data_IF_440185532028
#
_entry.id   IF_440185532028
#
_cell.length_a   1.000
_cell.length_b   1.000
_cell.length_c   1.000
_cell.angle_alpha   90.00
_cell.angle_beta   90.00
_cell.angle_gamma   90.00
#
_symmetry.space_group_name_H-M   'P 1'
#
loop_
_entity.id
_entity.type
_entity.pdbx_description
1 polymer ?
#
# COMPACT_ATOMS: atom_id res chain seq x y z
N UNK A 1 3.71 7.28 7.60
CA UNK A 1 3.83 6.14 8.09
C UNK A 1 2.38 5.25 8.36
N UNK A 2 1.86 4.06 7.48
CA UNK A 2 0.68 3.86 7.81
C UNK A 2 0.54 2.81 8.79
N UNK A 3 -0.09 2.92 9.79
CA UNK A 3 -0.43 1.98 10.47
C UNK A 3 -1.20 0.78 10.43
N UNK A 4 -1.37 0.01 10.28
CA UNK A 4 -2.16 -1.97 10.14
C UNK A 4 -1.83 -2.18 8.82
N UNK A 5 -1.11 -1.67 8.05
CA UNK A 5 -0.51 -1.72 6.64
C UNK A 5 0.49 -2.64 6.33
N UNK A 6 1.00 -3.57 7.23
CA UNK A 6 2.02 -4.68 7.26
C UNK A 6 2.17 -5.51 6.23
N UNK A 7 0.52 -6.33 5.43
CA UNK A 7 0.91 -7.31 4.61
C UNK A 7 1.07 -6.61 3.23
N UNK A 8 0.12 -4.89 3.17
CA UNK A 8 0.77 -4.99 1.80
C UNK A 8 1.90 -4.36 1.54
N UNK A 9 2.50 -3.50 2.75
CA UNK A 9 3.93 -3.11 2.44
C UNK A 9 4.68 -4.03 2.09
N UNK A 10 5.26 -5.54 3.02
CA UNK A 10 5.44 -6.54 2.55
C UNK A 10 5.46 -7.23 1.38
N UNK A 11 4.21 -7.18 0.30
CA UNK A 11 3.99 -7.25 -0.62
C UNK A 11 4.72 -6.49 -1.41
N UNK A 12 4.26 -4.86 -1.76
CA UNK A 12 5.25 -4.53 -2.26
C UNK A 12 6.29 -4.10 -2.54
N UNK A 13 7.17 -4.78 -1.31
CA UNK A 13 8.43 -4.74 -1.50
C UNK A 13 9.16 -5.69 -1.79
N UNK A 14 8.02 -6.62 -2.36
CA UNK A 14 8.75 -7.74 -2.87
C UNK A 14 8.11 -7.29 -4.64
N UNK A 15 7.34 -7.40 -4.94
CA UNK A 15 6.38 -7.00 -6.13
C UNK A 15 7.39 -5.70 -6.76
N UNK A 16 7.75 -4.23 -6.49
CA UNK A 16 8.26 -3.36 -6.68
C UNK A 16 9.65 -3.35 -6.92
N UNK A 17 10.47 -5.06 -6.81
CA UNK A 17 11.47 -5.13 -7.03
C UNK A 17 12.00 -6.41 -7.68
N UNK A 18 10.80 -6.84 -7.97
CA UNK A 18 10.69 -8.04 -9.20
C UNK A 18 11.16 -7.45 -10.77
N UNK A 19 11.62 -8.11 -11.55
CA UNK A 19 12.09 -7.74 -12.85
C UNK A 19 11.26 -8.62 -13.88
N UNK A 20 10.77 -8.17 -14.88
CA UNK A 20 10.18 -9.25 -16.02
C UNK A 20 8.15 -9.55 -15.78
N UNK A 21 8.30 -8.75 -14.47
CA UNK A 21 6.42 -8.72 -13.95
C UNK A 21 5.64 -7.82 -14.04
N UNK A 22 4.36 -8.30 -14.86
CA UNK A 22 3.64 -7.11 -15.24
C UNK A 22 2.85 -6.65 -13.86
N UNK A 23 2.96 -5.24 -13.13
CA UNK A 23 2.39 -4.91 -12.41
C UNK A 23 1.52 -4.31 -12.16
N UNK A 24 0.41 -3.82 -13.64
CA UNK A 24 -0.59 -3.18 -13.85
C UNK A 24 -0.13 -1.53 -13.98
N UNK A 25 -1.41 -0.87 -13.99
CA UNK A 25 -1.38 0.30 -13.54
C UNK A 25 -1.00 1.41 -12.37
N UNK A 26 -1.54 0.52 -11.77
CA UNK A 26 -1.47 1.56 -10.30
C UNK A 26 -0.11 1.32 -9.76
N UNK A 27 0.29 -0.08 -9.88
CA UNK A 27 2.25 -0.54 -9.06
C UNK A 27 3.30 0.36 -9.98
N UNK A 28 2.58 0.12 -10.97
CA UNK A 28 3.58 0.45 -12.62
C UNK A 28 3.40 1.91 -12.09
N UNK A 29 2.68 2.46 -11.72
CA UNK A 29 3.00 4.68 -11.64
C UNK A 29 3.61 4.18 -10.28
N UNK A 30 3.35 3.69 -9.26
CA UNK A 30 3.77 3.91 -7.65
C UNK A 30 5.31 3.55 -7.61
N UNK A 31 5.85 2.46 -8.81
CA UNK A 31 7.26 2.22 -8.89
C UNK A 31 7.82 3.36 -9.39
N UNK A 32 7.28 4.08 -10.52
CA UNK A 32 8.02 4.67 -11.16
C UNK A 32 8.07 6.69 -10.20
N UNK A 33 7.18 6.71 -9.68
CA UNK A 33 6.49 7.93 -8.85
C UNK A 33 7.52 7.56 -7.48
N UNK A 34 7.86 6.50 -6.97
CA UNK A 34 8.91 6.29 -5.91
C UNK A 34 9.94 6.19 -5.96
N UNK A 35 10.61 6.32 -7.30
CA UNK A 35 12.33 6.50 -7.71
C UNK A 35 13.00 7.73 -7.03
N UNK A 36 13.77 7.26 -6.51
CA UNK A 36 14.96 7.79 -5.79
C UNK A 36 14.85 8.71 -4.75
N UNK A 37 13.25 8.20 -3.89
CA UNK A 37 12.77 8.97 -2.87
C UNK A 37 13.59 7.63 -1.45
N UNK A 38 13.59 8.67 -0.56
CA UNK A 38 13.89 7.91 0.27
C UNK A 38 12.88 6.73 1.48
N UNK A 39 13.10 5.78 2.15
CA UNK A 39 12.48 5.11 2.61
C UNK A 39 11.02 5.31 3.47
N UNK A 40 11.09 6.60 3.68
CA UNK A 40 9.70 7.28 5.08
C UNK A 40 9.15 7.93 3.59
N UNK A 41 9.50 8.40 2.75
CA UNK A 41 8.57 8.85 1.27
C UNK A 41 7.97 7.85 0.42
N UNK A 42 8.86 6.84 0.37
CA UNK A 42 8.17 5.67 -0.25
C UNK A 42 6.96 5.26 0.68
N UNK A 43 6.99 5.38 1.87
CA UNK A 43 6.07 4.65 2.54
C UNK A 43 4.76 5.72 2.78
N UNK A 44 4.71 7.08 2.79
CA UNK A 44 4.25 8.23 2.70
C UNK A 44 3.78 7.71 1.58
N UNK A 45 3.85 7.53 0.12
CA UNK A 45 3.36 7.30 -1.17
C UNK A 45 2.87 6.41 -1.23
N UNK A 46 2.88 5.07 -0.68
CA UNK A 46 2.36 3.95 -0.54
C UNK A 46 0.73 4.35 0.37
N UNK A 47 1.13 4.98 1.22
CA UNK A 47 -0.01 5.57 2.30
C UNK A 47 -0.89 5.71 1.89
N UNK A 48 -0.97 6.88 1.07
CA UNK A 48 -1.39 8.03 0.27
C UNK A 48 -1.96 7.68 -1.19
N UNK A 49 -1.98 6.41 -1.64
CA UNK A 49 -2.54 5.68 -3.13
C UNK A 49 -3.74 5.26 -2.28
N UNK A 50 -4.77 5.89 -2.88
CA UNK A 50 -6.02 5.76 -2.70
C UNK A 50 -6.69 4.11 -3.22
N UNK A 51 -6.32 3.41 -4.44
CA UNK A 51 -6.37 2.71 -4.35
C UNK A 51 -5.74 0.98 -3.69
N UNK A 52 -4.78 1.45 -3.19
CA UNK A 52 -4.17 0.65 -2.57
C UNK A 52 -5.01 0.31 -1.11
N UNK A 53 -5.26 1.70 -0.45
CA UNK A 53 -6.21 1.89 0.62
C UNK A 53 -7.15 0.91 0.74
N UNK A 54 -8.32 1.19 -0.83
CA UNK A 54 -9.44 0.48 -1.06
C UNK A 54 -9.47 -0.69 -0.83
N UNK A 55 -8.62 -1.25 -1.71
CA UNK A 55 -7.71 -2.68 -1.67
C UNK A 55 -7.87 -3.53 -0.37
N UNK A 56 -6.59 -2.95 0.25
CA UNK A 56 -6.57 -4.10 1.30
C UNK A 56 -7.78 -3.51 2.70
N UNK A 57 -8.22 -2.71 2.50
CA UNK A 57 -9.84 -2.34 3.60
C UNK A 57 -10.81 -3.14 3.24
N UNK A 58 -10.92 -3.23 1.77
CA UNK A 58 -11.73 -4.70 0.93
C UNK A 58 -11.53 -5.69 1.57
N UNK A 59 -10.75 -6.24 2.27
CA UNK A 59 -10.41 -7.39 2.76
C UNK A 59 -10.39 -8.04 3.93
N UNK A 60 -10.83 -6.58 4.93
CA UNK A 60 -10.59 -6.78 6.70
C UNK A 60 -11.99 -7.26 6.84
N UNK A 61 -11.75 -8.12 8.03
CA UNK A 61 -13.27 -8.71 8.48
C UNK A 61 -14.03 -7.50 9.05
N UNK A 62 -15.11 -7.92 9.26
CA UNK A 62 -16.17 -6.36 9.92
C UNK A 62 -15.45 -6.26 10.83
N UNK A 63 -15.42 -7.21 11.49
CA UNK A 63 -15.12 -6.44 13.23
C UNK A 63 -13.81 -5.86 13.26
N UNK A 64 -12.89 -5.53 11.97
CA UNK A 64 -12.06 -5.12 12.41
C UNK A 64 -12.40 -3.39 11.55
N UNK A 65 -13.22 -3.24 10.79
CA UNK A 65 -13.76 -2.30 10.59
C UNK A 65 -14.82 -1.56 11.85
N UNK A 66 -15.58 -2.38 12.19
CA UNK A 66 -16.14 -1.40 13.92
C UNK A 66 -15.06 -0.74 14.93
N UNK A 67 -14.22 -1.72 14.68
CA UNK A 67 -12.80 -1.00 15.48
C UNK A 67 -12.12 0.15 14.77
N UNK A 68 -12.93 0.88 13.50
CA UNK A 68 -11.91 2.40 13.10
C UNK A 68 -13.45 3.01 13.68
N UNK A 69 -14.41 3.02 13.29
CA UNK A 69 -15.40 3.52 13.31
C UNK A 69 -15.57 3.81 14.41
N UNK A 70 -15.06 3.09 16.10
CA UNK A 70 -15.30 3.67 17.06
C UNK A 70 -14.04 4.67 17.78
N UNK A 71 -13.02 4.83 17.06
CA UNK A 71 -11.79 5.18 17.10
C UNK A 71 -12.13 6.68 16.60
N UNK A 72 -12.74 7.10 15.70
CA UNK A 72 -12.68 8.36 15.02
C UNK A 72 -13.61 9.36 15.24
#
# INVERSE_FOLDING_TARGET
MVPNSCATHALLSVLLNCSGLHLGDTLGRLKVHTKGMCPENKGWAIGNTPELACAHNSHAMPQAKRRLDKGS
#
